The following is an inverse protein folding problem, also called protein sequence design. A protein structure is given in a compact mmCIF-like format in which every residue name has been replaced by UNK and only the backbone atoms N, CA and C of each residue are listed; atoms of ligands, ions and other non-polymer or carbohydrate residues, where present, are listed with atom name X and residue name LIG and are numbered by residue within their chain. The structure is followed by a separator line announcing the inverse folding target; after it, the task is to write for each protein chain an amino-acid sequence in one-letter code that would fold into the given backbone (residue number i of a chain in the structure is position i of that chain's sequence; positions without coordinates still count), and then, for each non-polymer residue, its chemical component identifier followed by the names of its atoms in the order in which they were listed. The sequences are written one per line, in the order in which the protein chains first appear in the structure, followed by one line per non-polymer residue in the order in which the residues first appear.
data_IF_584844984738
#
_entry.id   IF_584844984738
#
_cell.length_a   1.000
_cell.length_b   1.000
_cell.length_c   1.000
_cell.angle_alpha   90.00
_cell.angle_beta   90.00
_cell.angle_gamma   90.00
#
_symmetry.space_group_name_H-M   'P 1'
#
loop_
_entity.id
_entity.type
_entity.pdbx_description
1 polymer ?
#
# COMPACT_ATOMS: atom_id res chain seq x y z
N UNK A 1 -10.54 -14.94 3.93
CA UNK A 1 -9.24 -13.60 4.47
C UNK A 1 -9.84 -12.12 4.93
N UNK A 2 -9.32 -11.68 5.98
CA UNK A 2 -9.67 -10.12 5.90
C UNK A 2 -8.28 -9.69 5.98
N UNK A 3 -7.93 -8.42 4.56
CA UNK A 3 -7.01 -7.39 4.76
C UNK A 3 -7.66 -5.91 4.89
N UNK A 4 -6.60 -6.05 5.92
CA UNK A 4 -6.23 -3.98 6.39
C UNK A 4 -5.68 -3.59 5.43
N UNK A 5 -5.71 -2.67 4.55
CA UNK A 5 -4.94 -2.15 3.70
C UNK A 5 -4.85 -0.56 4.71
N UNK A 6 -3.94 -0.49 5.33
CA UNK A 6 -3.33 1.12 5.73
C UNK A 6 -2.74 1.68 5.34
N UNK A 7 -2.55 3.11 4.82
CA UNK A 7 -2.17 4.30 4.86
C UNK A 7 -0.85 5.20 5.86
N UNK A 8 0.17 5.30 5.66
CA UNK A 8 1.08 5.94 6.97
C UNK A 8 -0.14 7.03 7.62
N UNK A 9 0.69 6.81 8.56
CA UNK A 9 0.43 8.25 9.13
C UNK A 9 0.76 9.84 8.63
N UNK A 10 0.57 10.75 9.51
CA UNK A 10 1.14 12.28 8.89
C UNK A 10 2.26 11.97 8.38
N UNK A 11 2.86 12.28 7.15
CA UNK A 11 3.74 11.95 6.60
C UNK A 11 5.24 13.25 7.01
N UNK A 12 6.57 12.97 7.17
CA UNK A 12 7.80 13.94 7.25
C UNK A 12 8.21 13.34 6.18
N UNK A 13 7.99 13.72 4.39
CA UNK A 13 8.76 13.44 3.19
C UNK A 13 10.27 13.76 3.33
N UNK A 14 10.65 14.21 3.74
CA UNK A 14 12.09 15.25 3.68
C UNK A 14 13.22 13.95 4.33
N UNK A 15 12.58 13.19 5.09
CA UNK A 15 12.91 12.38 6.45
C UNK A 15 12.54 11.10 6.23
N UNK A 16 11.48 10.62 5.16
CA UNK A 16 10.90 9.54 4.80
C UNK A 16 10.71 8.35 6.50
N UNK A 17 9.90 9.20 7.01
CA UNK A 17 9.10 9.10 8.24
C UNK A 17 7.84 9.86 8.68
N UNK A 18 7.30 10.24 9.92
CA UNK A 18 6.31 9.99 10.47
C UNK A 18 6.81 11.97 11.15
N UNK A 19 5.35 13.03 11.45
CA UNK A 19 5.88 13.93 12.24
C UNK A 19 5.29 13.65 13.68
N UNK A 20 5.53 14.12 14.62
CA UNK A 20 4.98 14.03 16.02
C UNK A 20 3.45 13.76 15.62
N UNK A 21 2.72 14.48 14.65
CA UNK A 21 1.25 13.85 14.58
C UNK A 21 1.40 12.53 13.96
N UNK A 22 1.80 12.30 13.06
CA UNK A 22 1.77 11.04 12.44
C UNK A 22 2.48 9.80 13.34
N UNK A 23 2.68 10.30 14.19
CA UNK A 23 3.15 9.16 15.46
C UNK A 23 2.50 9.25 16.40
N UNK A 24 1.69 9.80 16.79
CA UNK A 24 0.51 9.85 17.33
C UNK A 24 -0.95 9.36 16.92
N UNK A 25 -0.85 9.60 15.69
CA UNK A 25 -2.07 8.30 14.89
C UNK A 25 -1.59 6.96 14.75
N UNK A 26 -0.13 6.96 14.32
CA UNK A 26 0.35 5.12 14.98
C UNK A 26 -0.34 4.33 16.01
N UNK A 27 0.05 5.15 16.74
CA UNK A 27 -0.43 4.72 18.61
C UNK A 27 -1.91 4.54 18.25
N UNK A 28 -2.15 5.69 18.23
CA UNK A 28 -3.96 5.65 18.07
C UNK A 28 -4.94 4.17 17.31
N UNK A 29 -4.47 4.18 16.20
CA UNK A 29 -4.08 2.83 15.41
C UNK A 29 -3.80 1.52 16.13
N UNK A 30 -2.94 1.64 16.65
CA UNK A 30 -2.26 0.18 17.84
C UNK A 30 -3.36 -0.10 18.49
N UNK A 31 -3.86 1.03 19.35
CA UNK A 31 -5.02 0.53 20.21
C UNK A 31 -6.42 0.21 19.67
N UNK A 32 -6.85 1.01 18.19
CA UNK A 32 -7.86 0.03 17.88
C UNK A 32 -7.31 -1.74 17.30
N UNK A 33 -6.17 -1.89 17.20
CA UNK A 33 -6.19 -3.08 16.67
C UNK A 33 -5.90 -4.01 18.11
N UNK A 34 -6.12 -3.37 18.95
CA UNK A 34 -5.77 -3.91 20.54
C UNK A 34 -6.37 -5.37 20.80
N UNK A 35 -7.64 -5.02 20.05
CA UNK A 35 -8.79 -6.31 20.37
C UNK A 35 -9.40 -6.80 18.92
N UNK A 36 -8.61 -6.12 17.84
CA UNK A 36 -8.43 -7.07 16.81
C UNK A 36 -7.84 -8.23 16.36
N UNK A 37 -7.73 -9.79 16.53
CA UNK A 37 -7.36 -10.90 15.89
C UNK A 37 -6.21 -10.22 14.38
N UNK A 38 -5.11 -10.07 14.32
CA UNK A 38 -4.14 -10.03 13.50
C UNK A 38 -3.56 -11.45 13.53
N UNK A 39 -3.28 -11.76 12.15
CA UNK A 39 -1.94 -13.12 12.04
C UNK A 39 -0.98 -12.60 10.97
N UNK A 40 -1.36 -11.69 10.51
CA UNK A 40 0.27 -11.09 10.06
C UNK A 40 0.31 -9.69 10.04
N UNK A 41 1.35 -9.21 9.97
CA UNK A 41 1.89 -7.73 9.69
C UNK A 41 2.72 -7.63 8.57
N UNK A 42 2.56 -6.87 7.58
CA UNK A 42 3.42 -6.57 6.33
C UNK A 42 3.07 -5.19 6.32
N UNK A 43 4.26 -3.82 6.11
CA UNK A 43 5.09 -3.10 5.61
C UNK A 43 5.57 -2.58 4.36
N UNK A 44 5.44 -1.58 3.53
CA UNK A 44 5.80 -0.84 2.41
C UNK A 44 7.85 -0.81 3.25
N UNK A 45 8.55 -0.62 1.92
CA UNK A 45 9.90 -0.73 2.69
C UNK A 45 9.99 1.07 2.93
N UNK A 46 9.23 1.40 2.59
CA UNK A 46 9.98 3.15 2.89
C UNK A 46 9.37 3.18 4.47
N UNK A 47 10.26 4.42 5.04
CA UNK A 47 10.18 4.30 6.54
C UNK A 47 8.78 5.12 6.98
N UNK A 48 7.94 5.52 6.91
CA UNK A 48 7.00 6.30 6.96
C UNK A 48 5.84 5.34 7.16
N UNK A 49 5.98 3.66 6.53
CA UNK A 49 5.01 2.99 6.59
C UNK A 49 5.30 2.18 7.73
N UNK A 50 6.64 1.95 7.87
CA UNK A 50 7.01 0.71 8.71
C UNK A 50 6.66 1.72 10.43
N UNK A 51 7.20 2.94 10.14
CA UNK A 51 7.19 3.57 11.46
C UNK A 51 5.39 3.57 11.99
N UNK A 52 4.44 3.17 11.01
CA UNK A 52 3.21 3.72 11.40
C UNK A 52 2.74 1.67 11.87
N UNK A 53 3.54 1.25 11.64
CA UNK A 53 3.13 -0.37 11.59
C UNK A 53 3.62 -0.89 12.93
N UNK A 54 5.14 -0.31 13.81
CA UNK A 54 5.37 -0.49 14.84
C UNK A 54 5.23 -0.31 16.13
N UNK A 55 4.14 0.55 16.30
CA UNK A 55 3.28 0.69 17.26
C UNK A 55 2.03 -0.89 17.50
N UNK A 56 1.69 -1.00 16.73
CA UNK A 56 0.64 -2.00 16.25
C UNK A 56 1.07 -3.51 16.40
N UNK A 57 2.50 -3.71 16.06
CA UNK A 57 3.34 -4.88 15.92
C UNK A 57 3.89 -4.92 17.05
N UNK A 58 4.31 -3.95 18.26
CA UNK A 58 4.72 -4.02 19.23
C UNK A 58 3.86 -4.42 20.26
N UNK A 59 2.33 -3.82 20.02
CA UNK A 59 1.50 -3.93 20.87
C UNK A 59 1.03 -5.71 20.71
N UNK A 60 0.49 -6.21 19.43
CA UNK A 60 1.03 -7.57 18.88
C UNK A 60 1.92 -8.34 19.86
N UNK A 61 3.34 -7.97 19.75
CA UNK A 61 4.05 -8.98 20.13
C UNK A 61 4.48 -9.98 18.42
N UNK A 62 4.33 -9.24 17.24
CA UNK A 62 4.37 -9.50 16.06
C UNK A 62 5.67 -9.23 15.46
N UNK A 63 6.06 -9.81 14.30
CA UNK A 63 7.23 -9.16 13.27
C UNK A 63 6.54 -8.35 12.29
N UNK A 64 6.99 -7.16 11.59
CA UNK A 64 6.36 -6.65 10.30
C UNK A 64 7.46 -7.27 9.11
N UNK A 65 6.92 -7.51 8.28
CA UNK A 65 7.15 -8.13 6.98
C UNK A 65 7.58 -7.19 6.26
N UNK A 66 8.60 -7.15 5.28
CA UNK A 66 8.62 -6.10 4.24
C UNK A 66 7.79 -6.43 2.90
N UNK A 67 7.11 -5.89 1.96
CA UNK A 67 6.77 -6.27 1.12
C UNK A 67 7.11 -5.19 -0.22
N UNK A 68 8.53 -5.75 -0.63
CA UNK A 68 9.17 -4.48 -1.78
C UNK A 68 7.74 -3.58 -2.74
N UNK A 69 6.90 -4.54 -3.12
CA UNK A 69 5.98 -4.31 -4.71
C UNK A 69 4.93 -2.88 -3.88
N UNK A 70 4.61 -2.60 -2.60
CA UNK A 70 4.19 -1.61 -1.66
C UNK A 70 4.56 -0.83 -1.33
N UNK A 71 6.09 -0.39 -2.33
CA UNK A 71 6.53 0.70 -2.02
C UNK A 71 6.10 1.99 -3.13
N UNK A 72 5.87 3.54 -2.57
CA UNK A 72 4.74 4.50 -2.99
C UNK A 72 5.79 4.72 -4.20
N UNK A 73 5.10 4.92 -5.62
CA UNK A 73 5.39 5.12 -6.81
C UNK A 73 4.06 6.13 -7.33
N UNK A 74 4.94 7.57 -7.79
CA UNK A 74 3.92 8.45 -8.32
C UNK A 74 3.69 8.07 -9.48
N UNK A 75 3.96 6.53 -9.61
CA UNK A 75 3.95 6.77 -11.62
C UNK A 75 2.61 5.73 -11.77
N UNK A 76 2.01 4.96 -10.53
CA UNK A 76 0.77 4.50 -10.76
C UNK A 76 -0.36 5.44 -10.51
N UNK A 77 0.10 6.60 -9.35
CA UNK A 77 -0.69 7.53 -9.33
C UNK A 77 -1.27 8.44 -10.84
N UNK A 78 -0.85 8.57 -11.94
CA UNK A 78 -0.20 8.90 -12.91
C UNK A 78 -1.15 8.13 -13.82
N UNK A 79 -1.24 6.75 -13.52
CA UNK A 79 -2.02 5.91 -14.18
C UNK A 79 -3.54 5.67 -14.15
N UNK A 80 -4.12 6.37 -12.88
CA UNK A 80 -5.44 6.48 -12.10
C UNK A 80 -5.99 7.97 -13.24
N UNK A 81 -5.32 8.70 -13.19
CA UNK A 81 -5.80 9.87 -13.75
C UNK A 81 -5.80 9.87 -15.27
N UNK A 82 -5.39 8.76 -15.91
CA UNK A 82 -6.25 8.05 -17.70
C UNK A 82 -7.07 7.46 -17.70
N UNK A 83 -7.79 7.35 -15.85
CA UNK A 83 -9.01 6.53 -16.44
C UNK A 83 -9.88 7.20 -16.16
N UNK A 84 -10.78 7.65 -16.77
CA UNK A 84 -12.40 8.87 -16.82
C UNK A 84 -13.20 8.32 -16.29
N UNK A 85 -13.23 6.62 -15.50
CA UNK A 85 -14.49 6.16 -14.75
C UNK A 85 -14.34 5.77 -13.59
N UNK A 86 -13.80 6.21 -13.22
CA UNK A 86 -13.84 5.47 -11.34
C UNK A 86 -13.96 6.80 -10.62
N UNK A 87 -14.48 7.99 -11.07
CA UNK A 87 -14.95 9.36 -10.02
C UNK A 87 -14.35 9.81 -9.26
N UNK A 88 -12.82 9.38 -9.19
CA UNK A 88 -12.02 10.38 -8.00
C UNK A 88 -11.02 10.65 -8.62
N UNK A 89 -11.24 12.35 -9.37
CA UNK A 89 -10.58 13.01 -9.79
C UNK A 89 -9.46 13.36 -8.59
N UNK A 90 -8.52 12.71 -8.61
CA UNK A 90 -7.18 13.14 -8.07
C UNK A 90 -6.73 14.54 -8.99
N UNK A 91 -6.79 15.42 -8.73
CA UNK A 91 -6.53 16.64 -9.87
C UNK A 91 -5.23 16.66 -9.37
N UNK A 92 -4.22 16.13 -9.42
CA UNK A 92 -2.57 16.21 -9.67
C UNK A 92 -2.22 17.46 -10.37
N UNK A 93 -2.34 18.48 -10.03
CA UNK A 93 -1.73 19.92 -10.68
C UNK A 93 -0.12 19.25 -11.39
N UNK A 94 -0.84 19.54 -12.53
CA UNK A 94 0.77 18.60 -13.74
C UNK A 94 -0.17 17.59 -14.22
N UNK A 95 -0.90 17.54 -15.31
CA UNK A 95 -1.55 16.34 -15.98
C UNK A 95 -0.36 15.22 -16.33
N UNK A 96 -1.41 13.94 -16.66
CA UNK A 96 -0.04 13.03 -17.53
C UNK A 96 0.92 13.32 -18.71
N UNK A 97 0.32 14.99 -18.98
CA UNK A 97 1.20 15.52 -20.23
C UNK A 97 2.87 16.28 -19.63
N UNK A 98 3.00 16.17 -18.17
CA UNK A 98 4.14 16.67 -17.97
C UNK A 98 5.34 15.40 -17.39
N UNK A 99 4.84 14.02 -17.72
CA UNK A 99 5.28 12.96 -17.15
C UNK A 99 5.63 12.30 -18.55
N UNK A 100 5.32 13.38 -19.96
CA UNK A 100 5.35 12.46 -21.27
C UNK A 100 6.55 13.30 -21.92
N UNK A 101 7.51 13.92 -20.52
CA UNK A 101 8.75 14.68 -21.25
C UNK A 101 9.73 14.26 -21.86
N UNK A 102 9.42 13.02 -22.15
CA UNK A 102 10.89 12.00 -23.06
C UNK A 102 12.06 11.72 -22.16
N UNK A 103 11.63 11.73 -20.96
CA UNK A 103 12.85 11.57 -19.96
C UNK A 103 13.20 10.07 -19.78
N UNK A 104 12.40 9.15 -20.52
CA UNK A 104 12.02 7.66 -19.85
C UNK A 104 11.60 7.52 -18.99
N UNK A 105 11.02 8.24 -17.74
CA UNK A 105 10.74 8.37 -16.64
C UNK A 105 9.01 7.20 -16.88
N UNK A 106 8.99 7.27 -18.00
CA UNK A 106 7.21 6.81 -18.66
C UNK A 106 7.49 5.21 -18.59
N UNK A 107 8.65 4.41 -19.18
CA UNK A 107 8.71 3.51 -19.13
C UNK A 107 8.98 2.62 -17.66
N UNK A 108 9.75 3.43 -17.07
CA UNK A 108 10.62 2.77 -15.84
C UNK A 108 8.72 2.80 -14.96
N UNK A 109 8.07 3.63 -14.89
CA UNK A 109 6.56 3.84 -14.21
C UNK A 109 5.63 2.53 -14.45
N UNK A 110 6.01 2.25 -16.01
CA UNK A 110 4.90 1.14 -16.34
C UNK A 110 5.62 -0.64 -15.82
N UNK A 111 7.07 -0.02 -15.65
CA UNK A 111 8.05 -1.11 -14.86
C UNK A 111 7.63 -1.51 -13.27
N UNK A 112 7.21 -0.14 -13.19
CA UNK A 112 6.98 -0.14 -11.46
C UNK A 112 5.49 -0.66 -11.10
N UNK A 113 4.51 -0.61 -12.10
CA UNK A 113 2.84 -0.75 -11.74
C UNK A 113 3.11 -2.24 -12.19
N UNK A 114 3.38 -2.46 -13.11
CA UNK A 114 3.65 -4.12 -13.41
C UNK A 114 4.32 -5.18 -12.30
N UNK A 115 5.40 -4.34 -11.53
CA UNK A 115 5.81 -5.20 -10.24
C UNK A 115 5.12 -5.22 -9.63
N UNK A 116 4.56 -4.17 -9.04
CA UNK A 116 2.96 -4.44 -8.56
C UNK A 116 2.03 -4.99 -8.41
N UNK A 117 1.60 -4.73 -9.56
CA UNK A 117 0.25 -6.03 -10.25
C UNK A 117 0.78 -7.49 -9.64
N UNK A 118 2.03 -7.79 -10.47
CA UNK A 118 2.74 -8.84 -9.96
C UNK A 118 2.90 -9.49 -8.71
N UNK A 119 2.95 -8.69 -7.76
CA UNK A 119 3.52 -8.79 -6.46
C UNK A 119 2.51 -9.16 -5.81
N UNK A 120 1.37 -8.07 -6.11
CA UNK A 120 0.26 -8.76 -5.80
C UNK A 120 -0.60 -9.59 -5.77
N UNK A 121 -0.20 -10.38 -7.13
CA UNK A 121 -0.73 -11.31 -7.44
C UNK A 121 0.14 -12.55 -6.59
N UNK A 122 1.25 -12.81 -6.63
CA UNK A 122 1.84 -13.56 -6.05
C UNK A 122 1.22 -13.12 -4.18
N UNK A 123 1.18 -12.23 -3.67
CA UNK A 123 1.22 -11.82 -2.33
C UNK A 123 -0.10 -12.77 -2.25
N UNK A 124 -1.34 -12.57 -3.08
CA UNK A 124 -2.75 -12.61 -2.83
C UNK A 124 -2.76 -14.13 -3.17
N UNK A 125 -1.93 -14.89 -3.87
CA UNK A 125 -1.96 -16.26 -4.43
C UNK A 125 -1.59 -17.04 -3.04
N UNK A 126 -0.65 -16.58 -2.32
CA UNK A 126 -0.35 -17.33 -0.71
C UNK A 126 -1.71 -17.39 -0.19
N UNK A 127 -2.44 -16.59 -0.18
CA UNK A 127 -3.93 -16.75 0.62
C UNK A 127 -4.98 -17.28 0.00
N UNK A 128 -4.57 -18.34 -1.02
CA UNK A 128 -5.70 -19.34 -2.00
C UNK A 128 -6.50 -17.83 -3.24
N UNK A 129 -5.69 -16.79 -3.77
CA UNK A 129 -6.47 -15.85 -4.64
C UNK A 129 -5.62 -16.21 -6.01
N UNK A 130 -6.50 -15.86 -6.96
CA UNK A 130 -6.07 -16.14 -8.27
C UNK A 130 -7.15 -14.57 -9.07
N UNK A 131 -6.10 -14.05 -9.55
CA UNK A 131 -6.39 -13.21 -10.62
C UNK A 131 -7.09 -13.53 -11.82
N UNK A 132 -8.16 -13.26 -12.49
CA UNK A 132 -8.86 -13.78 -13.79
C UNK A 132 -10.01 -12.29 -14.26
N UNK A 133 -9.14 -11.72 -15.14
CA UNK A 133 -9.30 -10.84 -15.39
C UNK A 133 -8.98 -9.68 -14.87
N UNK A 134 -10.23 -8.64 -14.32
CA UNK A 134 -10.26 -7.60 -13.24
C UNK A 134 -10.53 -7.64 -12.01
N UNK A 135 -10.40 -9.34 -11.79
CA UNK A 135 -11.25 -9.68 -10.28
C UNK A 135 -10.29 -10.61 -9.50
N UNK A 136 -10.10 -10.87 -8.90
CA UNK A 136 -9.54 -11.99 -7.67
C UNK A 136 -10.77 -13.20 -7.52
N UNK A 137 -10.33 -14.28 -7.42
CA UNK A 137 -11.16 -15.57 -7.35
C UNK A 137 -10.42 -16.30 -6.25
N UNK A 138 -11.25 -16.70 -4.94
CA UNK A 138 -11.28 -17.18 -3.97
C UNK A 138 -11.25 -18.97 -4.36
N UNK A 139 -10.08 -19.69 -4.03
CA UNK A 139 -9.88 -21.17 -4.34
C UNK A 139 -9.75 -22.05 -2.96
N UNK A 140 -10.62 -21.58 -2.11
CA UNK A 140 -10.83 -22.12 -0.26
C UNK A 140 -11.00 -21.24 -0.14
N UNK A 141 -11.16 -21.57 1.62
CA UNK A 141 -11.02 -20.91 3.07
C UNK A 141 -9.81 -20.42 3.27
N UNK A 142 -9.62 -19.08 3.37
CA UNK A 142 -8.61 -18.40 4.57
C UNK A 142 -9.39 -17.70 5.12
N UNK A 143 -9.23 -17.91 6.38
CA UNK A 143 -9.17 -17.52 8.06
C UNK A 143 -8.52 -16.36 8.56
N UNK A 144 -7.38 -15.92 7.96
CA UNK A 144 -6.52 -15.06 7.88
C UNK A 144 -7.13 -13.49 7.96
N UNK A 145 -6.14 -13.12 9.11
CA UNK A 145 -6.24 -11.45 9.29
C UNK A 145 -5.13 -10.84 9.21
N UNK A 146 -4.85 -9.76 8.02
CA UNK A 146 -3.22 -9.67 7.52
C UNK A 146 -3.69 -8.20 7.22
N UNK A 147 -2.70 -7.48 8.00
CA UNK A 147 -2.34 -5.92 8.43
C UNK A 147 -1.18 -5.44 7.01
N UNK A 148 -1.78 -4.23 6.21
CA UNK A 148 -0.23 -4.39 5.20
C UNK A 148 -0.40 -2.55 5.06
N UNK A 149 1.10 -2.08 5.78
CA UNK A 149 0.74 -0.59 5.80
C UNK A 149 1.71 -0.40 4.57
N UNK A 150 1.07 0.88 4.31
CA UNK A 150 1.32 1.05 2.63
C UNK A 150 1.11 2.73 2.66
N UNK A 151 0.61 2.68 1.23
CA UNK A 151 0.43 4.56 0.81
C UNK A 151 -0.44 4.34 0.08
N UNK A 152 -1.32 5.96 0.39
CA UNK A 152 -2.63 6.23 -0.38
C UNK A 152 -2.52 5.71 -1.95
N UNK A 153 -1.19 5.72 -3.03
CA UNK A 153 -1.82 5.60 -4.39
C UNK A 153 -1.71 3.93 -4.57
N UNK A 154 -0.68 3.09 -3.51
CA UNK A 154 -1.12 1.26 -3.63
C UNK A 154 -2.55 1.26 -3.25
N UNK A 155 -2.65 1.74 -2.13
CA UNK A 155 -4.71 1.41 -1.52
C UNK A 155 -5.08 1.68 -2.64
N UNK A 156 -5.13 2.02 -3.33
CA UNK A 156 -6.33 3.04 -4.95
C UNK A 156 -6.12 2.21 -6.10
N UNK A 157 -4.81 1.52 -5.93
CA UNK A 157 -4.74 0.83 -7.26
C UNK A 157 -5.54 -0.49 -7.66
#
# INVERSE_FOLDING_TARGET
MRLFIIRHGDPDYAHDSLTEKGLREAEALAEWFADVRLDEIFASPLGRAQMTAAPTAAWKGMEVKILPFTAESMDYMASFSAQDDIGYTYSVKGGVSDYRDGSGRFEERSATLAEMIKGSDEFLAGYGMERRGGIYRAFGTCEKRVAVFCHGGFGAA
#
